data_IF_236980083998
#
_entry.id   IF_236980083998
#
_cell.length_a   1.000
_cell.length_b   1.000
_cell.length_c   1.000
_cell.angle_alpha   90.00
_cell.angle_beta   90.00
_cell.angle_gamma   90.00
#
_symmetry.space_group_name_H-M   'P 1'
#
loop_
_entity.id
_entity.type
_entity.pdbx_description
1 polymer ?
#
# COMPACT_ATOMS: atom_id res chain seq x y z
N UNK A 1 15.54 -21.15 4.63
CA UNK A 1 15.03 -21.01 6.54
C UNK A 1 14.60 -19.17 6.83
N UNK A 2 16.51 -18.80 5.99
CA UNK A 2 17.02 -17.94 6.42
C UNK A 2 15.58 -16.55 6.32
N UNK A 3 15.66 -16.50 4.65
CA UNK A 3 14.36 -15.90 4.43
C UNK A 3 13.29 -15.66 5.02
N UNK A 4 12.86 -16.50 5.28
CA UNK A 4 11.46 -16.61 6.06
C UNK A 4 11.61 -15.90 7.55
N UNK A 5 12.97 -16.18 8.27
CA UNK A 5 13.03 -15.51 9.31
C UNK A 5 13.20 -13.59 9.24
N UNK A 6 13.62 -13.39 8.05
CA UNK A 6 13.99 -11.81 7.71
C UNK A 6 12.94 -11.48 7.19
N UNK A 7 11.95 -12.41 6.63
CA UNK A 7 10.27 -11.71 5.96
C UNK A 7 9.71 -11.45 7.18
N UNK A 8 9.79 -11.99 8.33
CA UNK A 8 9.02 -12.07 9.75
C UNK A 8 9.45 -11.43 10.65
N UNK A 9 10.83 -11.12 10.82
CA UNK A 9 11.31 -9.92 11.48
C UNK A 9 10.81 -8.53 10.15
N UNK A 10 10.70 -8.53 9.40
CA UNK A 10 10.37 -7.06 8.57
C UNK A 10 8.74 -6.88 8.77
N UNK A 11 8.11 -7.91 9.32
CA UNK A 11 6.60 -7.92 9.75
C UNK A 11 6.59 -7.92 11.13
N UNK A 12 7.64 -8.02 11.64
CA UNK A 12 7.42 -7.77 13.30
C UNK A 12 6.81 -8.80 13.83
N UNK A 13 6.77 -10.36 13.07
CA UNK A 13 6.50 -11.81 13.42
C UNK A 13 7.33 -12.24 13.86
N UNK A 14 8.24 -12.49 14.15
CA UNK A 14 9.38 -12.95 14.34
C UNK A 14 9.43 -13.74 15.74
N UNK A 15 8.62 -13.68 17.00
CA UNK A 15 7.97 -14.08 17.55
C UNK A 15 6.92 -14.98 17.92
N UNK A 16 6.58 -14.98 16.63
CA UNK A 16 5.35 -15.70 16.08
C UNK A 16 5.43 -16.83 15.32
N UNK A 17 6.75 -17.30 14.95
CA UNK A 17 7.76 -17.92 13.99
C UNK A 17 7.16 -19.27 14.18
N UNK A 18 6.81 -20.02 15.67
CA UNK A 18 6.21 -21.60 15.77
C UNK A 18 4.79 -21.23 16.20
N UNK A 19 3.72 -19.98 16.17
CA UNK A 19 2.59 -19.71 16.31
C UNK A 19 1.65 -20.71 15.19
N UNK A 20 0.88 -21.41 15.80
CA UNK A 20 -0.18 -21.61 14.85
C UNK A 20 -1.29 -20.17 14.43
N UNK A 21 -0.97 -20.34 12.74
CA UNK A 21 -2.03 -19.68 11.97
C UNK A 21 -3.08 -18.79 12.19
N UNK A 22 -3.93 -20.32 13.10
CA UNK A 22 -5.47 -19.76 13.39
C UNK A 22 -5.13 -18.90 14.54
N UNK A 23 -4.60 -19.13 15.13
CA UNK A 23 -4.25 -18.27 16.84
C UNK A 23 -3.84 -16.56 16.26
N UNK A 24 -3.76 -16.33 15.41
CA UNK A 24 -3.50 -15.17 14.83
C UNK A 24 -4.72 -14.15 14.29
N UNK A 25 -4.49 -12.92 14.89
CA UNK A 25 -5.70 -11.86 14.77
C UNK A 25 -5.39 -11.37 13.14
N UNK A 26 -6.33 -10.94 12.24
CA UNK A 26 -6.61 -10.36 11.16
C UNK A 26 -5.01 -9.28 10.98
N UNK A 27 -4.88 -8.52 11.64
CA UNK A 27 -3.87 -7.70 11.37
C UNK A 27 -2.43 -8.68 11.40
N UNK A 28 -2.01 -9.18 12.38
CA UNK A 28 -1.13 -10.36 11.98
C UNK A 28 -1.14 -11.30 11.13
N UNK A 29 -2.19 -11.89 10.63
CA UNK A 29 -2.18 -12.98 8.91
C UNK A 29 -2.29 -12.17 8.11
N UNK A 30 -2.56 -10.72 8.17
CA UNK A 30 -1.77 -9.81 6.99
C UNK A 30 -0.58 -9.81 7.08
N UNK A 31 0.23 -9.34 7.85
CA UNK A 31 1.54 -9.10 7.93
C UNK A 31 2.12 -10.09 7.82
N UNK A 32 1.69 -12.08 7.43
CA UNK A 32 2.14 -13.06 7.51
C UNK A 32 2.03 -13.32 6.24
N UNK A 33 0.87 -12.75 5.80
CA UNK A 33 0.67 -12.56 4.24
C UNK A 33 1.84 -12.14 3.34
N UNK A 34 2.10 -10.95 3.90
CA UNK A 34 2.86 -9.95 3.22
C UNK A 34 4.70 -10.65 2.95
N UNK A 35 4.94 -10.92 4.75
CA UNK A 35 5.98 -12.54 4.40
C UNK A 35 6.16 -13.48 4.09
N UNK A 36 5.33 -13.90 3.37
CA UNK A 36 5.19 -14.96 2.44
C UNK A 36 5.46 -14.74 1.21
N UNK A 37 4.77 -13.51 0.80
CA UNK A 37 5.11 -13.16 -0.40
C UNK A 37 6.46 -12.90 -0.69
N UNK A 38 6.60 -12.50 0.43
CA UNK A 38 8.63 -11.65 0.14
C UNK A 38 9.33 -12.87 0.59
N UNK A 39 9.32 -14.22 0.89
CA UNK A 39 10.47 -14.98 0.47
C UNK A 39 9.96 -15.75 -0.40
N UNK A 40 9.11 -15.04 -1.53
CA UNK A 40 9.13 -15.85 -2.84
C UNK A 40 10.34 -14.54 -3.76
N UNK A 41 10.84 -13.84 -3.60
CA UNK A 41 11.40 -12.91 -3.98
C UNK A 41 10.99 -12.78 -5.57
N UNK A 42 9.76 -11.99 -5.78
CA UNK A 42 9.27 -11.75 -6.57
C UNK A 42 9.81 -10.95 -7.61
N UNK A 43 9.48 -10.42 -8.90
CA UNK A 43 10.04 -9.36 -9.37
C UNK A 43 8.86 -8.37 -9.38
N UNK A 44 7.42 -9.04 -9.54
CA UNK A 44 6.49 -7.96 -9.66
C UNK A 44 5.01 -8.92 -8.11
N UNK A 45 4.78 -7.74 -7.54
CA UNK A 45 4.14 -7.87 -6.29
C UNK A 45 2.57 -7.44 -6.63
N UNK A 46 1.64 -8.46 -6.79
CA UNK A 46 0.38 -7.72 -6.81
C UNK A 46 -0.69 -8.09 -5.38
N UNK A 47 -1.18 -6.85 -4.78
CA UNK A 47 -1.21 -7.00 -3.71
C UNK A 47 -3.08 -6.24 -3.70
N UNK A 48 -4.04 -6.74 -3.40
CA UNK A 48 -5.03 -6.33 -3.00
C UNK A 48 -5.66 -5.89 -1.48
N UNK A 49 -5.63 -4.55 -1.62
CA UNK A 49 -5.55 -4.13 -0.16
C UNK A 49 -4.92 -4.54 1.11
N UNK A 50 -3.72 -4.28 1.06
CA UNK A 50 -2.88 -4.84 1.89
C UNK A 50 -2.79 -4.92 2.78
N UNK A 51 -3.09 -3.51 3.47
CA UNK A 51 -3.18 -2.76 4.69
C UNK A 51 -4.48 -2.42 5.08
N UNK A 52 -5.11 -3.56 5.00
CA UNK A 52 -6.54 -3.63 5.53
C UNK A 52 -6.11 -4.42 7.17
N UNK A 53 -6.97 -4.23 8.15
CA UNK A 53 -6.88 -4.54 9.76
C UNK A 53 -5.40 -4.13 10.00
N UNK A 54 -4.58 -3.14 9.60
CA UNK A 54 -3.49 -2.74 10.05
C UNK A 54 -4.00 -1.10 10.42
N UNK A 55 -2.92 -1.31 11.80
CA UNK A 55 -3.24 -0.04 12.52
C UNK A 55 -1.90 1.13 11.24
N UNK A 56 -2.15 2.72 11.84
CA UNK A 56 -1.48 3.40 11.14
C UNK A 56 0.08 2.93 10.64
N UNK A 57 0.53 2.51 11.92
CA UNK A 57 2.10 2.62 12.21
C UNK A 57 2.18 0.94 11.71
N UNK A 58 2.26 0.11 11.27
CA UNK A 58 1.95 -0.61 10.21
C UNK A 58 1.30 -0.54 8.64
N UNK A 59 0.59 -0.26 8.80
CA UNK A 59 0.40 0.62 7.43
C UNK A 59 1.36 1.47 6.49
N UNK A 60 2.05 2.30 7.07
CA UNK A 60 3.51 2.85 6.71
C UNK A 60 4.69 2.06 7.01
N UNK A 61 4.93 1.63 7.37
CA UNK A 61 6.27 0.11 7.28
C UNK A 61 5.71 -1.15 6.32
N UNK A 62 4.76 -1.32 5.85
CA UNK A 62 4.32 -2.20 4.66
C UNK A 62 4.97 -1.18 3.74
N UNK A 63 4.12 0.05 3.59
CA UNK A 63 4.41 1.07 2.47
C UNK A 63 5.96 1.15 2.48
N UNK A 64 6.51 1.92 3.47
CA UNK A 64 7.97 2.11 3.31
C UNK A 64 8.82 0.80 2.68
N UNK A 65 8.21 -0.06 3.34
CA UNK A 65 9.06 -1.65 3.15
C UNK A 65 9.29 -1.58 1.29
N UNK A 66 7.84 -1.64 0.99
CA UNK A 66 7.54 -1.80 -0.43
C UNK A 66 8.01 -0.38 -1.60
N UNK A 67 8.10 0.36 -1.15
CA UNK A 67 8.69 1.63 -1.59
C UNK A 67 10.53 1.34 -1.90
N UNK A 68 10.89 0.78 -0.76
CA UNK A 68 11.87 0.41 -0.74
C UNK A 68 12.73 -0.59 -1.33
N UNK A 69 12.06 -2.18 -1.57
CA UNK A 69 11.97 -3.16 -2.26
C UNK A 69 11.97 -2.60 -4.00
N UNK A 70 11.21 -1.50 -4.04
CA UNK A 70 10.96 -1.05 -5.56
C UNK A 70 12.05 -0.33 -5.92
N UNK A 71 12.87 0.49 -5.09
CA UNK A 71 13.64 1.34 -5.28
C UNK A 71 15.27 0.34 -5.37
N UNK A 72 15.49 -0.43 -4.56
CA UNK A 72 16.57 -1.04 -4.25
C UNK A 72 16.84 -2.40 -5.04
N UNK A 73 15.92 -3.10 -5.31
CA UNK A 73 15.68 -4.40 -5.30
C UNK A 73 14.97 -4.49 -6.80
N UNK A 74 14.58 -3.49 -7.57
CA UNK A 74 13.33 -3.37 -8.82
C UNK A 74 12.30 -4.03 -9.14
N UNK A 75 12.01 -4.38 -7.62
CA UNK A 75 10.52 -4.65 -7.22
C UNK A 75 9.47 -4.06 -8.22
N UNK A 76 8.66 -4.55 -8.63
CA UNK A 76 7.44 -3.94 -9.31
C UNK A 76 6.38 -3.92 -8.45
N UNK A 77 5.52 -3.20 -7.95
CA UNK A 77 4.58 -3.27 -6.66
C UNK A 77 3.40 -2.57 -7.67
N UNK A 78 1.92 -3.27 -8.15
CA UNK A 78 0.78 -2.66 -7.84
C UNK A 78 0.04 -3.43 -6.83
N UNK A 79 -0.53 -2.36 -5.78
CA UNK A 79 -1.28 -2.25 -4.91
C UNK A 79 -2.71 -1.36 -5.18
N UNK A 80 -3.81 -2.11 -4.45
CA UNK A 80 -4.81 -1.44 -4.73
C UNK A 80 -5.60 -0.66 -2.94
N UNK A 81 -5.08 0.54 -2.63
CA UNK A 81 -5.72 1.29 -1.63
C UNK A 81 -6.55 2.42 -1.84
N UNK A 82 -7.43 2.27 -0.20
CA UNK A 82 -8.41 3.23 -0.36
C UNK A 82 -8.01 4.49 0.22
N UNK A 83 -6.92 4.41 0.97
CA UNK A 83 -6.36 5.86 1.42
C UNK A 83 -5.82 6.31 0.39
N UNK A 84 -6.17 7.91 0.22
CA UNK A 84 -5.55 8.45 -0.76
C UNK A 84 -4.53 9.03 -0.56
N UNK A 85 -3.94 9.92 0.96
CA UNK A 85 -2.88 10.21 0.88
C UNK A 85 -2.01 9.49 1.21
N UNK A 86 -2.02 7.86 1.18
CA UNK A 86 -0.99 7.02 1.68
C UNK A 86 -0.93 6.79 -0.08
N UNK A 87 -1.93 6.14 -0.75
CA UNK A 87 -1.21 6.48 -2.67
C UNK A 87 -0.76 7.49 -3.06
N UNK A 88 -0.54 9.07 -2.42
CA UNK A 88 -0.37 10.31 -2.82
C UNK A 88 1.03 9.96 -2.60
N UNK A 89 1.48 10.02 -1.44
CA UNK A 89 3.18 9.53 -0.11
C UNK A 89 3.72 8.63 -1.17
N UNK A 90 3.35 7.60 -1.31
CA UNK A 90 4.49 6.47 -1.55
C UNK A 90 3.93 6.16 -3.29
N UNK A 91 3.56 5.88 -4.09
CA UNK A 91 2.80 5.46 -4.93
C UNK A 91 4.00 6.67 -6.06
N UNK A 92 4.54 5.71 -7.03
CA UNK A 92 4.66 6.94 -8.40
C UNK A 92 3.84 6.80 -9.63
N UNK A 93 3.15 6.08 -9.90
CA UNK A 93 2.02 6.05 -10.46
C UNK A 93 0.62 5.82 -9.95
N UNK A 94 -0.33 6.25 -10.69
CA UNK A 94 -1.48 5.47 -10.09
C UNK A 94 -2.67 5.09 -11.23
N UNK A 95 -3.71 4.39 -10.64
CA UNK A 95 -4.78 4.09 -12.43
C UNK A 95 -6.13 3.99 -11.39
N UNK A 96 -6.57 5.36 -11.75
CA UNK A 96 -7.88 5.36 -11.04
C UNK A 96 -9.25 4.60 -12.16
N UNK A 97 -9.90 3.96 -11.29
CA UNK A 97 -10.81 3.19 -12.44
C UNK A 97 -12.46 3.83 -12.25
N UNK A 98 -13.02 4.37 -12.74
CA UNK A 98 -14.45 4.74 -13.06
C UNK A 98 -15.56 3.63 -13.15
N UNK A 99 -16.73 3.82 -12.21
CA UNK A 99 -17.36 2.86 -12.39
C UNK A 99 -18.00 2.63 -14.30
N UNK A 100 -18.34 3.30 -15.14
CA UNK A 100 -18.44 3.10 -16.38
C UNK A 100 -17.57 2.45 -17.08
N UNK A 101 -16.32 2.00 -16.52
CA UNK A 101 -15.28 1.76 -17.46
C UNK A 101 -14.39 2.62 -18.15
N UNK A 102 -14.38 3.44 -18.10
CA UNK A 102 -13.46 4.82 -18.01
C UNK A 102 -12.17 4.33 -16.86
N UNK A 103 -11.17 4.96 -17.35
CA UNK A 103 -9.90 5.02 -16.89
C UNK A 103 -8.87 5.84 -17.04
N UNK A 104 -8.28 6.12 -15.92
CA UNK A 104 -7.23 7.05 -15.95
C UNK A 104 -5.78 6.84 -15.18
N UNK A 105 -4.80 6.29 -15.76
CA UNK A 105 -3.31 6.25 -15.61
C UNK A 105 -2.49 7.31 -15.84
N UNK A 106 -1.49 6.93 -14.97
CA UNK A 106 -0.11 8.51 -15.05
C UNK A 106 0.55 8.91 -14.03
N UNK A 107 1.35 9.44 -13.73
CA UNK A 107 2.46 9.87 -12.38
C UNK A 107 1.30 10.46 -11.34
N UNK A 108 1.75 9.98 -10.32
CA UNK A 108 0.97 10.76 -9.21
C UNK A 108 0.30 11.65 -9.25
N UNK A 109 1.62 12.44 -9.35
CA UNK A 109 1.40 13.95 -9.19
C UNK A 109 0.33 14.17 -10.32
N UNK A 110 0.24 13.68 -11.21
CA UNK A 110 -1.38 14.00 -12.73
C UNK A 110 -2.41 13.73 -12.37
N UNK A 111 -2.28 12.25 -12.13
CA UNK A 111 -3.73 11.71 -12.01
C UNK A 111 -4.41 11.96 -10.47
N UNK A 112 -3.71 12.00 -8.97
CA UNK A 112 -3.71 12.29 -8.11
C UNK A 112 -4.52 13.55 -7.86
N UNK A 113 -5.48 14.11 -8.55
CA UNK A 113 -5.95 15.46 -8.23
C UNK A 113 -7.38 15.43 -8.14
N UNK A 114 -7.94 16.77 -7.61
CA UNK A 114 -9.25 16.58 -6.61
C UNK A 114 -10.05 16.77 -7.70
N UNK A 115 -9.83 17.35 -8.64
CA UNK A 115 -10.91 17.41 -9.63
C UNK A 115 -11.30 15.99 -10.22
N UNK A 116 -10.22 15.41 -10.52
CA UNK A 116 -10.41 13.58 -10.56
C UNK A 116 -10.94 12.59 -9.89
N UNK A 117 -10.63 12.49 -8.71
CA UNK A 117 -10.74 12.06 -7.14
C UNK A 117 -12.18 12.56 -6.71
N UNK A 118 -12.67 13.94 -7.02
CA UNK A 118 -14.14 14.50 -6.72
C UNK A 118 -15.02 13.36 -7.74
N UNK A 119 -14.78 12.92 -9.02
CA UNK A 119 -15.85 12.71 -10.48
C UNK A 119 -15.73 11.17 -9.72
N UNK A 120 -14.50 10.69 -9.15
CA UNK A 120 -14.11 9.13 -8.54
C UNK A 120 -15.10 8.77 -7.99
N UNK A 121 -14.86 9.50 -6.87
CA UNK A 121 -15.76 8.80 -5.10
C UNK A 121 -17.11 9.91 -5.27
N UNK A 122 -17.47 10.64 -6.26
CA UNK A 122 -18.57 11.44 -6.41
C UNK A 122 -19.18 12.53 -4.81
N UNK A 123 -17.94 12.59 -4.18
CA UNK A 123 -17.87 13.91 -3.47
C UNK A 123 -17.08 14.61 -3.79
N UNK A 124 -17.26 16.01 -3.11
CA UNK A 124 -16.12 16.99 -3.43
C UNK A 124 -14.75 16.73 -2.66
N UNK A 125 -14.11 16.82 -3.02
CA UNK A 125 -12.96 16.62 -2.54
C UNK A 125 -11.47 18.30 -2.74
N UNK A 126 -10.99 18.41 -1.59
CA UNK A 126 -10.04 19.84 -2.14
C UNK A 126 -8.63 19.36 -1.56
N UNK A 127 -7.95 19.90 -2.44
CA UNK A 127 -6.40 19.95 -1.56
C UNK A 127 -5.99 20.96 -0.59
N UNK A 128 -5.27 20.17 0.73
CA UNK A 128 -4.59 21.22 1.18
C UNK A 128 -3.09 21.31 1.27
N UNK A 129 -2.18 22.22 1.40
CA UNK A 129 -0.55 22.13 1.08
C UNK A 129 -0.12 22.07 2.53
N UNK A 130 0.94 21.48 3.14
CA UNK A 130 1.35 21.69 4.14
C UNK A 130 3.21 21.73 3.91
N UNK A 131 3.57 22.95 3.56
CA UNK A 131 5.10 22.87 2.81
C UNK A 131 5.25 22.17 1.37
N UNK A 132 6.23 21.80 1.54
CA UNK A 132 6.09 21.15 -0.43
C UNK A 132 5.03 19.79 -0.21
N UNK A 133 3.96 19.59 0.71
CA UNK A 133 3.67 18.15 0.57
C UNK A 133 2.13 18.84 0.61
N UNK A 134 1.19 17.66 -0.52
CA UNK A 134 -0.30 18.20 -0.45
C UNK A 134 -1.17 16.96 0.37
N UNK A 135 -2.56 17.50 0.38
CA UNK A 135 -3.37 16.39 1.06
C UNK A 135 -4.56 16.31 0.02
N UNK A 136 -5.26 15.40 0.02
CA UNK A 136 -6.78 15.42 -0.37
C UNK A 136 -7.54 15.02 0.63
N UNK A 137 -8.62 15.98 0.70
CA UNK A 137 -9.92 15.92 2.30
C UNK A 137 -11.22 16.54 1.09
N UNK A 138 -12.11 16.00 2.12
CA UNK A 138 -13.51 15.65 1.96
C UNK A 138 -13.73 17.79 1.45
N UNK A 139 -14.14 17.90 0.76
CA UNK A 139 -14.84 19.58 0.49
C UNK A 139 -15.72 20.25 1.40
#
# INVERSE_FOLDING_TARGET
EAMARDALRAMGLESFALRDVHTLSGGERQRLAIATLLTQAPQLALLDEPLSHLDLNHQVAVLDLFSRRARDAGLAVVMVLHDINLALRHADRALLLFGDGHHVIGPVAEVMQAELLTQLYGHPLRELADGERRYLVPG
#
